data_IF_781300439739
#
_entry.id   IF_781300439739
#
_cell.length_a   1.000
_cell.length_b   1.000
_cell.length_c   1.000
_cell.angle_alpha   90.00
_cell.angle_beta   90.00
_cell.angle_gamma   90.00
#
_symmetry.space_group_name_H-M   'P 1'
#
loop_
_entity.id
_entity.type
_entity.pdbx_description
1 polymer ?
#
# COMPACT_ATOMS: atom_id res chain seq x y z
N UNK A 1 -53.26 -92.76 -4.54
CA UNK A 1 -53.68 -90.94 -4.05
C UNK A 1 -52.71 -90.86 -3.17
N UNK A 2 -51.70 -90.04 -3.46
CA UNK A 2 -50.65 -89.78 -2.58
C UNK A 2 -50.08 -88.57 -2.85
N UNK A 3 -50.14 -87.02 -2.16
CA UNK A 3 -50.04 -86.37 -2.98
C UNK A 3 -48.68 -85.69 -2.86
N UNK A 4 -48.22 -85.31 -3.69
CA UNK A 4 -46.65 -84.57 -3.18
C UNK A 4 -46.77 -83.58 -2.91
N UNK A 5 -45.56 -83.50 -1.76
CA UNK A 5 -45.28 -82.78 -0.78
C UNK A 5 -44.63 -81.86 -1.70
N UNK A 6 -44.90 -80.28 -1.80
CA UNK A 6 -44.82 -79.08 -2.42
C UNK A 6 -43.80 -78.35 -1.32
N UNK A 7 -42.62 -78.12 -0.59
CA UNK A 7 -41.98 -77.81 0.39
C UNK A 7 -41.65 -76.04 -0.34
N UNK A 8 -42.59 -74.97 0.06
CA UNK A 8 -42.45 -73.68 -0.67
C UNK A 8 -40.72 -73.95 0.52
N UNK A 9 -39.93 -73.35 -0.83
CA UNK A 9 -38.47 -72.99 -0.64
C UNK A 9 -38.31 -71.38 0.21
N UNK A 10 -37.55 -71.39 1.00
CA UNK A 10 -38.12 -69.53 1.40
C UNK A 10 -37.14 -68.85 0.45
N UNK A 11 -37.96 -67.83 -0.06
CA UNK A 11 -37.06 -66.75 -0.65
C UNK A 11 -36.23 -66.21 -0.05
N UNK A 12 -34.66 -66.06 -0.15
CA UNK A 12 -33.88 -65.74 0.39
C UNK A 12 -34.15 -63.88 0.09
N UNK A 13 -34.76 -63.41 0.55
CA UNK A 13 -34.64 -61.83 0.79
C UNK A 13 -33.18 -61.75 0.61
N UNK A 14 -32.65 -61.03 -0.87
CA UNK A 14 -31.40 -60.69 -0.88
C UNK A 14 -31.65 -59.41 -0.13
N UNK A 15 -30.80 -58.90 1.56
CA UNK A 15 -31.11 -58.14 1.99
C UNK A 15 -30.93 -56.78 1.10
N UNK A 16 -31.66 -55.70 0.89
CA UNK A 16 -31.69 -54.81 0.20
C UNK A 16 -30.08 -54.20 0.61
N UNK A 17 -29.68 -54.09 -0.24
CA UNK A 17 -28.33 -52.73 -0.24
C UNK A 17 -28.58 -51.81 0.87
N UNK A 18 -27.75 -52.26 1.83
CA UNK A 18 -27.73 -51.07 3.02
C UNK A 18 -27.24 -49.77 1.65
N UNK A 19 -28.14 -49.01 1.39
CA UNK A 19 -27.62 -47.60 1.10
C UNK A 19 -27.73 -46.71 1.82
N UNK A 20 -26.65 -46.76 2.88
CA UNK A 20 -26.42 -45.99 3.46
C UNK A 20 -26.50 -44.20 3.49
N UNK A 21 -27.46 -43.97 2.97
CA UNK A 21 -27.29 -42.20 3.04
C UNK A 21 -27.16 -41.96 4.45
N UNK A 22 -26.53 -40.88 4.06
CA UNK A 22 -25.98 -39.78 4.80
C UNK A 22 -27.10 -39.57 6.03
N UNK A 23 -26.69 -39.51 6.99
CA UNK A 23 -27.40 -39.19 7.97
C UNK A 23 -27.62 -37.94 7.99
N UNK A 24 -28.84 -37.52 8.17
CA UNK A 24 -29.46 -36.11 7.90
C UNK A 24 -28.55 -34.62 8.86
N UNK A 25 -28.12 -35.52 9.54
CA UNK A 25 -26.61 -34.63 10.52
C UNK A 25 -25.54 -34.41 9.97
N UNK A 26 -25.15 -35.49 9.07
CA UNK A 26 -23.94 -35.79 8.41
C UNK A 26 -24.09 -34.54 7.19
N UNK A 27 -25.35 -34.83 6.66
CA UNK A 27 -25.48 -34.08 5.38
C UNK A 27 -25.29 -32.65 5.95
N UNK A 28 -25.94 -31.95 6.86
CA UNK A 28 -25.56 -30.60 7.41
C UNK A 28 -24.46 -29.97 7.68
N UNK A 29 -23.43 -31.04 8.06
CA UNK A 29 -21.84 -30.61 8.64
C UNK A 29 -21.42 -30.71 7.32
N UNK A 30 -21.21 -31.63 6.48
CA UNK A 30 -20.82 -31.72 5.02
C UNK A 30 -21.15 -30.35 3.85
N UNK A 31 -22.53 -29.89 4.13
CA UNK A 31 -23.40 -28.92 3.59
C UNK A 31 -22.86 -27.50 4.50
N UNK A 32 -22.65 -27.00 5.40
CA UNK A 32 -21.89 -26.41 6.48
C UNK A 32 -20.13 -26.33 5.91
N UNK A 33 -19.58 -27.14 5.95
CA UNK A 33 -18.19 -27.34 5.35
C UNK A 33 -17.98 -26.60 4.39
N UNK A 34 -18.86 -27.05 3.34
CA UNK A 34 -19.15 -26.63 1.83
C UNK A 34 -19.08 -25.21 1.61
N UNK A 35 -20.17 -24.55 2.36
CA UNK A 35 -20.66 -23.27 2.05
C UNK A 35 -19.35 -22.28 3.14
N UNK A 36 -19.02 -22.93 4.26
CA UNK A 36 -17.59 -22.01 4.91
C UNK A 36 -16.63 -22.16 3.98
N UNK A 37 -16.12 -22.78 3.32
CA UNK A 37 -15.11 -23.84 1.91
C UNK A 37 -15.60 -22.80 0.73
N UNK A 38 -16.90 -22.52 0.34
CA UNK A 38 -16.94 -21.20 -0.62
C UNK A 38 -17.07 -20.13 -0.52
N UNK A 39 -17.45 -19.50 0.54
CA UNK A 39 -17.56 -18.50 1.09
C UNK A 39 -16.32 -17.80 1.48
N UNK A 40 -15.10 -19.14 2.03
CA UNK A 40 -13.84 -18.58 2.50
C UNK A 40 -13.21 -18.09 1.01
N UNK A 41 -13.35 -19.13 -0.03
CA UNK A 41 -12.38 -19.49 -1.28
C UNK A 41 -13.31 -17.72 -2.50
N UNK A 42 -14.26 -17.43 -2.35
CA UNK A 42 -14.88 -16.57 -2.99
C UNK A 42 -14.56 -14.86 -2.17
N UNK A 43 -14.40 -14.64 -1.13
CA UNK A 43 -13.53 -13.96 -0.45
C UNK A 43 -12.20 -13.66 -0.63
N UNK A 44 -11.50 -14.76 -0.71
CA UNK A 44 -9.97 -14.80 -1.00
C UNK A 44 -9.88 -14.61 -2.66
N UNK A 45 -10.91 -14.96 -3.52
CA UNK A 45 -10.62 -14.65 -4.58
C UNK A 45 -11.12 -12.72 -4.99
N UNK A 46 -12.14 -12.15 -4.55
CA UNK A 46 -12.32 -10.61 -4.10
C UNK A 46 -10.93 -10.09 -3.85
N UNK A 47 -10.09 -10.63 -2.50
CA UNK A 47 -9.47 -9.68 -2.04
C UNK A 47 -8.19 -10.10 -3.06
N UNK A 48 -7.50 -11.08 -3.67
CA UNK A 48 -6.68 -11.26 -4.71
C UNK A 48 -7.21 -10.18 -6.01
N UNK A 49 -8.61 -10.23 -6.14
CA UNK A 49 -8.70 -9.38 -7.17
C UNK A 49 -8.79 -8.16 -7.12
N UNK A 50 -9.37 -7.27 -6.04
CA UNK A 50 -8.78 -6.11 -5.21
C UNK A 50 -7.37 -5.72 -5.01
N UNK A 51 -6.60 -6.76 -4.99
CA UNK A 51 -5.03 -6.53 -4.74
C UNK A 51 -4.66 -6.56 -5.96
N UNK A 52 -4.81 -7.21 -7.03
CA UNK A 52 -4.14 -7.15 -8.33
C UNK A 52 -4.93 -6.37 -9.27
N UNK A 53 -5.80 -5.22 -8.49
CA UNK A 53 -6.63 -4.26 -9.52
C UNK A 53 -6.30 -3.05 -9.06
N UNK A 54 -6.07 -2.86 -7.97
CA UNK A 54 -5.09 -1.84 -7.19
C UNK A 54 -3.80 -1.46 -7.73
N UNK A 55 -3.16 -3.17 -7.86
CA UNK A 55 -1.41 -2.90 -8.12
C UNK A 55 -1.13 -2.87 -9.38
N UNK A 56 -2.40 -3.08 -10.78
CA UNK A 56 -2.18 -2.70 -11.90
C UNK A 56 -2.55 -1.51 -12.14
N UNK A 57 -3.42 -0.90 -11.92
CA UNK A 57 -4.07 -0.20 -12.24
C UNK A 57 -4.20 1.14 -11.16
N UNK A 58 -3.74 1.29 -10.18
CA UNK A 58 -3.79 2.69 -8.97
C UNK A 58 -2.01 2.98 -8.94
N UNK A 59 -0.81 2.21 -8.39
CA UNK A 59 -0.07 2.44 -8.29
C UNK A 59 1.23 2.00 -9.48
N UNK A 60 1.61 3.55 -10.36
CA UNK A 60 2.83 2.94 -10.53
C UNK A 60 3.25 2.97 -10.45
N UNK A 61 4.94 1.71 -10.59
CA UNK A 61 6.22 1.38 -9.86
C UNK A 61 6.85 2.82 -9.73
N UNK A 62 7.27 2.89 -8.51
CA UNK A 62 8.61 4.37 -8.18
C UNK A 62 9.30 3.60 -8.76
N UNK A 63 10.46 4.34 -9.05
CA UNK A 63 11.71 4.98 -9.22
C UNK A 63 12.21 5.89 -8.35
N UNK A 64 12.83 5.24 -7.24
CA UNK A 64 13.49 5.85 -6.08
C UNK A 64 14.77 6.20 -6.65
N UNK A 65 14.96 7.34 -6.79
CA UNK A 65 16.29 7.65 -6.57
C UNK A 65 16.69 8.29 -4.77
N UNK A 66 17.88 7.36 -4.47
CA UNK A 66 18.50 7.19 -3.34
C UNK A 66 19.26 8.40 -2.88
N UNK A 67 19.20 9.06 -2.18
CA UNK A 67 20.60 10.23 -1.98
C UNK A 67 20.67 10.09 -0.60
N UNK A 68 22.21 10.17 -0.54
CA UNK A 68 22.98 10.01 0.93
C UNK A 68 22.73 11.36 1.02
N UNK A 69 23.01 11.05 3.26
CA UNK A 69 22.93 11.85 3.86
C UNK A 69 23.63 13.34 3.26
N UNK A 70 23.27 14.93 2.90
CA UNK A 70 23.19 15.89 2.93
C UNK A 70 23.85 15.95 1.49
N UNK A 71 23.90 14.83 0.97
CA UNK A 71 24.11 15.09 -1.38
C UNK A 71 22.63 15.77 -1.76
N UNK A 72 23.02 16.39 -2.87
CA UNK A 72 21.97 17.29 -3.83
C UNK A 72 21.29 15.41 -4.98
N UNK A 73 20.13 15.64 -4.87
CA UNK A 73 19.45 15.18 -5.69
C UNK A 73 18.59 15.65 -6.99
N UNK A 74 18.34 15.37 -7.59
CA UNK A 74 17.83 15.50 -8.84
C UNK A 74 16.25 15.21 -9.05
N UNK A 75 15.60 15.88 -9.09
CA UNK A 75 13.89 15.29 -9.76
C UNK A 75 13.06 16.63 -9.98
N UNK A 76 12.72 16.02 -11.31
CA UNK A 76 12.05 16.98 -12.07
C UNK A 76 12.61 18.95 -12.59
N UNK A 77 13.73 18.22 -13.12
CA UNK A 77 15.14 19.03 -13.88
C UNK A 77 15.53 20.12 -12.68
N UNK A 78 15.12 19.69 -11.33
CA UNK A 78 15.57 20.61 -9.85
C UNK A 78 16.92 19.89 -9.55
N UNK A 79 17.24 20.45 -8.63
CA UNK A 79 18.46 20.20 -7.59
C UNK A 79 17.71 20.27 -6.17
N UNK A 80 17.40 18.96 -5.94
CA UNK A 80 17.34 18.90 -4.44
C UNK A 80 18.45 18.68 -3.32
N UNK A 81 18.34 19.71 -2.03
CA UNK A 81 18.91 18.96 -0.70
C UNK A 81 18.30 19.16 0.75
N UNK A 82 18.29 18.53 1.56
CA UNK A 82 17.88 18.85 2.79
C UNK A 82 18.97 19.44 3.66
N UNK A 83 18.44 20.83 4.16
CA UNK A 83 19.70 21.24 4.76
C UNK A 83 19.53 21.41 6.27
N UNK A 84 18.17 20.99 6.79
CA UNK A 84 17.94 21.21 8.46
C UNK A 84 16.77 20.27 8.78
N UNK A 85 17.16 19.67 9.75
CA UNK A 85 15.68 19.09 10.40
C UNK A 85 15.90 19.40 11.71
N UNK A 86 14.45 19.83 12.16
CA UNK A 86 14.50 20.00 13.39
C UNK A 86 12.56 19.30 13.82
N UNK A 87 13.01 18.99 14.95
CA UNK A 87 11.77 18.80 15.67
C UNK A 87 10.63 19.41 16.15
N UNK A 88 9.78 19.84 16.34
CA UNK A 88 8.40 21.00 16.83
C UNK A 88 8.46 20.31 18.32
N UNK A 89 7.29 21.17 18.63
CA UNK A 89 6.63 20.54 19.91
C UNK A 89 5.95 19.71 20.12
N UNK A 90 5.80 18.47 20.75
CA UNK A 90 4.96 17.40 21.05
C UNK A 90 3.52 17.94 21.12
N UNK A 91 3.02 17.41 19.88
CA UNK A 91 1.18 18.03 19.63
C UNK A 91 0.68 16.92 20.35
N UNK A 92 0.31 17.00 21.62
CA UNK A 92 -0.23 16.40 22.60
C UNK A 92 -0.03 16.22 24.12
N UNK A 93 -0.42 16.40 25.08
CA UNK A 93 -0.96 15.80 26.26
C UNK A 93 -1.42 14.30 26.89
N UNK A 94 -0.49 13.10 26.29
CA UNK A 94 -1.09 11.89 26.41
C UNK A 94 -1.15 11.25 25.45
N UNK A 95 -1.07 9.34 25.92
CA UNK A 95 -1.15 8.44 24.90
C UNK A 95 -0.71 8.40 23.23
N UNK A 96 -0.99 9.75 22.87
CA UNK A 96 -0.71 10.46 21.19
C UNK A 96 0.77 10.87 21.52
N UNK A 97 2.23 10.39 21.67
CA UNK A 97 3.26 10.64 21.39
C UNK A 97 3.69 11.58 19.83
N UNK A 98 3.01 12.23 19.49
CA UNK A 98 3.59 12.78 18.06
C UNK A 98 3.79 13.97 18.40
N UNK A 99 4.96 14.21 17.42
CA UNK A 99 5.48 15.53 16.74
C UNK A 99 5.89 16.30 15.93
N UNK A 100 5.60 17.45 15.54
CA UNK A 100 5.76 17.47 14.41
C UNK A 100 7.18 17.86 13.64
N UNK A 101 7.33 17.27 13.03
CA UNK A 101 8.67 16.93 12.05
C UNK A 101 9.08 17.98 10.99
N UNK A 102 10.09 19.00 10.88
CA UNK A 102 10.21 19.91 9.92
C UNK A 102 11.49 19.52 9.31
N UNK A 103 11.45 19.97 8.16
CA UNK A 103 12.25 19.90 7.01
C UNK A 103 12.82 20.88 6.71
N UNK A 104 14.17 21.19 6.64
CA UNK A 104 14.28 22.07 5.31
C UNK A 104 15.08 21.68 4.33
N UNK A 105 14.51 22.34 3.03
CA UNK A 105 15.02 21.05 1.51
C UNK A 105 14.87 22.56 0.66
N UNK A 106 16.07 23.36 0.51
CA UNK A 106 16.91 23.70 -0.74
C UNK A 106 16.26 23.42 -1.92
N UNK A 107 16.02 23.80 -2.96
CA UNK A 107 15.27 23.52 -4.29
C UNK A 107 16.08 24.28 -4.74
N UNK A 108 17.09 23.88 -6.64
CA UNK A 108 17.63 24.68 -7.52
C UNK A 108 16.78 24.28 -8.61
N UNK A 109 15.93 24.81 -9.05
CA UNK A 109 15.36 24.26 -10.65
C UNK A 109 16.15 24.90 -11.72
N UNK A 110 16.58 24.02 -12.58
CA UNK A 110 17.44 24.24 -13.68
C UNK A 110 17.20 25.03 -14.85
N UNK A 111 15.56 24.72 -15.62
CA UNK A 111 15.08 25.59 -16.29
C UNK A 111 13.59 26.25 -15.56
N UNK A 112 13.33 26.83 -16.89
CA UNK A 112 11.61 27.51 -16.84
C UNK A 112 10.37 26.54 -16.73
N UNK A 113 10.69 24.98 -17.30
CA UNK A 113 9.92 24.16 -16.68
C UNK A 113 9.87 23.70 -15.69
N UNK A 114 10.99 22.80 -15.10
CA UNK A 114 11.27 22.66 -13.96
C UNK A 114 11.30 23.63 -12.58
N UNK A 115 11.48 25.07 -12.44
CA UNK A 115 10.80 26.09 -11.72
C UNK A 115 9.03 25.75 -11.73
N UNK A 116 8.44 25.87 -12.64
CA UNK A 116 7.21 25.69 -12.91
C UNK A 116 6.53 24.08 -12.20
N UNK A 117 7.19 23.16 -12.29
CA UNK A 117 7.07 21.75 -12.02
C UNK A 117 7.26 22.04 -10.36
N UNK A 118 8.63 22.99 -10.22
CA UNK A 118 8.77 22.62 -8.38
C UNK A 118 7.18 23.99 -8.03
N UNK A 119 6.76 25.06 -8.37
CA UNK A 119 6.08 25.90 -8.22
C UNK A 119 4.60 25.48 -8.30
N UNK A 120 4.21 24.39 -9.09
CA UNK A 120 3.22 23.48 -9.34
C UNK A 120 2.19 22.53 -8.05
N UNK A 121 1.00 22.98 -8.07
CA UNK A 121 0.42 22.12 -6.68
C UNK A 121 0.19 20.54 -7.57
N UNK A 122 1.42 19.76 -6.97
CA UNK A 122 1.27 18.34 -7.64
C UNK A 122 2.32 17.53 -6.61
N UNK A 123 4.06 17.84 -6.33
CA UNK A 123 4.51 17.50 -5.66
C UNK A 123 3.99 17.35 -4.34
N UNK A 124 4.28 15.50 -4.16
CA UNK A 124 4.05 14.96 -2.84
C UNK A 124 5.43 14.65 -1.65
N UNK A 125 4.98 15.17 -0.69
CA UNK A 125 6.22 14.93 0.52
C UNK A 125 5.46 14.10 1.35
N UNK A 126 6.18 12.94 1.41
CA UNK A 126 6.45 11.54 2.60
C UNK A 126 7.35 11.56 3.41
N UNK A 127 7.13 10.81 4.45
CA UNK A 127 7.86 10.51 5.54
C UNK A 127 7.76 8.88 5.51
N UNK A 128 9.08 8.48 5.34
CA UNK A 128 8.85 7.04 5.66
C UNK A 128 10.06 6.16 6.70
N UNK A 129 9.47 5.65 6.74
CA UNK A 129 10.58 4.21 7.39
C UNK A 129 11.37 3.33 6.78
N UNK A 130 12.42 2.51 7.54
CA UNK A 130 12.88 1.37 7.07
C UNK A 130 11.64 0.08 6.89
N UNK A 131 10.39 0.29 7.53
CA UNK A 131 9.76 -1.18 7.29
C UNK A 131 8.87 -0.35 6.01
N UNK A 132 9.33 0.61 5.61
CA UNK A 132 8.01 1.33 4.83
C UNK A 132 6.73 2.01 5.13
N UNK A 133 6.44 2.28 6.47
CA UNK A 133 5.08 2.62 6.79
C UNK A 133 5.43 4.51 6.00
N UNK A 134 4.27 4.97 6.19
CA UNK A 134 4.58 6.29 5.37
C UNK A 134 3.26 7.20 6.08
N UNK A 135 4.09 8.64 6.25
CA UNK A 135 3.16 9.84 6.73
C UNK A 135 3.26 10.78 5.84
N UNK A 136 1.90 11.57 5.55
CA UNK A 136 2.09 12.72 4.97
C UNK A 136 2.61 14.08 5.39
N UNK A 137 3.23 14.64 4.37
CA UNK A 137 3.90 15.64 4.58
C UNK A 137 3.39 16.85 3.66
N UNK A 138 3.91 18.12 4.24
CA UNK A 138 3.62 19.42 3.24
C UNK A 138 4.05 20.31 2.98
N UNK A 139 5.14 20.49 1.81
CA UNK A 139 5.34 21.51 1.59
C UNK A 139 5.47 22.65 1.43
N UNK A 140 5.94 23.95 2.08
CA UNK A 140 5.66 25.58 1.51
C UNK A 140 6.59 26.24 1.64
N UNK A 141 6.82 27.05 0.06
CA UNK A 141 7.51 27.78 -0.07
C UNK A 141 7.29 28.95 -0.31
N UNK A 142 7.94 30.17 0.35
CA UNK A 142 7.97 31.38 0.53
C UNK A 142 8.43 31.99 -1.01
N UNK A 143 7.17 32.24 -1.85
CA UNK A 143 7.16 32.86 -3.05
C UNK A 143 7.26 32.00 -4.24
N UNK A 144 7.68 32.13 -5.61
CA UNK A 144 7.90 31.47 -6.57
C UNK A 144 8.85 31.23 -6.70
N UNK A 145 9.57 30.07 -7.53
CA UNK A 145 10.34 29.14 -7.95
C UNK A 145 11.09 29.94 -8.90
N UNK A 146 12.72 29.92 -9.51
CA UNK A 146 12.85 31.07 -10.18
C UNK A 146 13.81 29.67 -11.30
N UNK A 147 14.01 30.10 -12.26
CA UNK A 147 15.45 29.09 -13.15
C UNK A 147 16.12 29.56 -12.65
N UNK A 148 17.45 28.48 -12.00
CA UNK A 148 19.01 28.69 -11.26
C UNK A 148 18.69 29.08 -10.38
N UNK A 149 17.21 29.58 -9.32
CA UNK A 149 17.45 30.66 -7.85
C UNK A 149 17.28 29.21 -7.29
N UNK A 150 18.41 29.23 -6.24
CA UNK A 150 18.01 28.30 -5.18
C UNK A 150 16.83 29.29 -4.33
N UNK A 151 15.91 28.39 -3.90
CA UNK A 151 14.53 28.53 -2.84
C UNK A 151 14.62 27.44 -2.21
N UNK A 152 14.13 27.81 -0.87
CA UNK A 152 14.07 27.31 0.61
C UNK A 152 12.55 26.27 0.00
N UNK A 153 12.54 25.64 0.95
CA UNK A 153 10.89 24.86 0.62
C UNK A 153 11.08 24.25 2.25
N UNK A 154 10.03 24.53 3.18
CA UNK A 154 9.77 23.70 3.94
C UNK A 154 9.04 22.78 4.45
N UNK A 155 9.23 21.59 4.88
CA UNK A 155 8.44 20.44 4.44
C UNK A 155 7.85 19.71 6.10
N UNK A 156 6.84 19.79 6.33
CA UNK A 156 6.72 19.65 7.25
C UNK A 156 5.55 18.63 7.76
N UNK A 157 4.87 17.68 8.37
CA UNK A 157 4.45 16.32 8.94
C UNK A 157 4.33 16.06 10.16
N UNK A 158 3.31 15.59 10.74
CA UNK A 158 3.15 14.96 12.07
C UNK A 158 3.40 13.49 12.28
N UNK A 159 4.54 12.84 12.70
CA UNK A 159 5.10 11.57 13.05
C UNK A 159 5.14 11.02 14.74
N UNK A 160 4.91 9.75 14.99
CA UNK A 160 5.47 9.10 16.14
C UNK A 160 6.87 9.91 16.83
N UNK A 161 6.90 10.63 17.56
CA UNK A 161 8.00 11.32 18.54
C UNK A 161 9.26 10.27 18.34
N UNK A 162 9.09 9.01 18.80
CA UNK A 162 10.23 7.98 19.08
C UNK A 162 10.73 7.64 17.35
N UNK A 163 10.32 8.15 16.09
CA UNK A 163 10.61 8.02 14.90
C UNK A 163 11.13 9.19 14.16
N UNK A 164 10.82 10.04 14.80
CA UNK A 164 10.92 11.74 14.44
C UNK A 164 12.31 11.72 13.87
N UNK A 165 13.51 11.13 14.25
CA UNK A 165 15.07 11.18 14.61
C UNK A 165 15.39 10.23 13.18
N UNK A 166 14.66 8.90 12.78
CA UNK A 166 15.08 8.02 12.11
C UNK A 166 14.33 7.98 10.29
N UNK A 167 12.93 8.73 10.24
CA UNK A 167 12.44 9.09 9.20
C UNK A 167 13.07 9.39 8.20
N UNK A 168 13.12 9.20 6.63
CA UNK A 168 13.37 9.45 5.67
C UNK A 168 12.81 10.38 4.79
N UNK A 169 13.22 11.69 4.10
CA UNK A 169 11.95 12.25 3.45
C UNK A 169 11.60 11.73 1.94
N UNK A 170 10.81 10.89 1.47
CA UNK A 170 10.69 11.00 -0.13
C UNK A 170 9.58 11.91 -0.51
N UNK A 171 10.44 12.44 -2.00
CA UNK A 171 9.53 13.87 -2.67
C UNK A 171 9.38 13.13 -3.92
N UNK A 172 7.91 12.78 -4.27
CA UNK A 172 7.59 12.31 -5.50
C UNK A 172 6.67 13.27 -6.62
N UNK A 173 7.28 12.79 -7.27
CA UNK A 173 6.87 13.99 -9.01
C UNK A 173 5.57 14.23 -9.03
N UNK A 174 4.91 15.37 -9.77
CA UNK A 174 3.51 15.21 -10.29
C UNK A 174 2.86 14.27 -11.37
N UNK A 175 1.82 13.72 -11.07
CA UNK A 175 1.18 12.85 -11.92
C UNK A 175 1.11 13.60 -13.32
N UNK A 176 1.18 14.64 -13.61
CA UNK A 176 1.10 15.11 -14.88
C UNK A 176 2.37 14.52 -15.84
N UNK A 177 3.67 15.05 -15.26
CA UNK A 177 5.32 14.53 -15.15
C UNK A 177 5.27 13.23 -16.31
N UNK A 178 4.20 12.44 -15.91
CA UNK A 178 4.06 11.25 -16.96
C UNK A 178 3.99 11.41 -18.55
N UNK A 179 5.57 10.22 -18.83
CA UNK A 179 5.79 9.88 -20.33
C UNK A 179 4.68 9.06 -21.04
N UNK A 180 3.99 8.31 -20.45
CA UNK A 180 3.32 6.86 -20.67
C UNK A 180 3.06 6.35 -19.62
N UNK A 181 1.88 5.53 -20.13
CA UNK A 181 0.31 4.57 -19.34
C UNK A 181 1.35 3.62 -18.88
N UNK A 182 2.43 3.46 -17.78
CA UNK A 182 2.96 2.03 -17.15
C UNK A 182 4.86 2.66 -16.45
N UNK A 183 5.09 3.90 -16.98
CA UNK A 183 6.12 4.80 -16.70
C UNK A 183 6.36 4.85 -15.11
N UNK A 184 7.60 4.28 -14.76
CA UNK A 184 7.70 4.27 -12.90
C UNK A 184 7.88 5.66 -12.49
N UNK A 185 7.13 6.22 -11.37
CA UNK A 185 6.91 8.15 -11.38
C UNK A 185 8.17 7.81 -10.03
N UNK A 186 8.82 8.98 -11.00
CA UNK A 186 10.06 9.35 -10.27
C UNK A 186 10.17 10.20 -8.90
N UNK A 187 10.69 9.50 -7.65
CA UNK A 187 10.79 9.62 -6.38
C UNK A 187 11.89 10.05 -6.05
N UNK A 188 12.40 10.92 -4.69
CA UNK A 188 13.67 11.26 -4.61
C UNK A 188 13.47 10.97 -3.28
N UNK A 189 14.54 9.92 -2.35
CA UNK A 189 14.37 9.49 -1.15
C UNK A 189 15.55 9.97 -0.75
N UNK A 190 16.03 11.06 0.79
CA UNK A 190 16.82 11.47 0.99
C UNK A 190 16.96 10.54 2.81
N UNK A 191 18.52 9.62 2.87
CA UNK A 191 18.74 9.02 3.45
C UNK A 191 19.07 10.08 5.02
N UNK A 192 18.74 9.41 6.06
CA UNK A 192 19.58 9.82 6.93
C UNK A 192 20.98 9.48 7.38
#
# INVERSE_FOLDING_TARGET
MTAAETRPQPIVQVDAEDERGMRPLDRRIVQAIVLVCAVSTFLAVQWLDATNNVRKNLEPPEKVSKVGPGQIGELVGAQWKVMERAEGRPLGGGSNDVTELRLAVVVRPGDAASAKAVGSYGLVYRFVDDDGREWSAMGSQVGQARPGVASRVTVKGTVPRTMAGSLELVIRAPKTERKGQGDPRPSLRFER
#
